data_IF_703457490392
#
_entry.id   IF_703457490392
#
_cell.length_a   1.000
_cell.length_b   1.000
_cell.length_c   1.000
_cell.angle_alpha   90.00
_cell.angle_beta   90.00
_cell.angle_gamma   90.00
#
_symmetry.space_group_name_H-M   'P 1'
#
loop_
_entity.id
_entity.type
_entity.pdbx_description
1 polymer ?
#
# COMPACT_ATOMS: atom_id res chain seq x y z
N UNK A 1 -0.36 10.41 9.58
CA UNK A 1 -1.02 9.15 9.82
C UNK A 1 -0.43 7.89 10.08
N UNK A 2 -1.17 7.33 10.71
CA UNK A 2 -0.47 5.96 11.56
C UNK A 2 -0.54 5.19 10.14
N UNK A 3 0.65 3.87 10.13
CA UNK A 3 0.92 3.37 8.69
C UNK A 3 1.22 1.74 9.12
N UNK A 4 0.39 0.68 9.26
CA UNK A 4 1.35 -0.55 9.40
C UNK A 4 2.34 -0.52 8.47
N UNK A 5 3.57 -1.56 8.53
CA UNK A 5 4.89 -1.22 7.78
C UNK A 5 5.03 -2.69 7.85
N UNK A 6 5.69 -3.46 6.69
CA UNK A 6 6.58 -4.15 6.73
C UNK A 6 8.09 -3.58 6.10
N UNK A 7 9.12 -3.66 7.59
CA UNK A 7 10.21 -2.98 7.58
C UNK A 7 11.32 -4.04 7.15
N UNK A 8 10.87 -5.51 6.86
CA UNK A 8 11.72 -6.33 6.59
C UNK A 8 11.01 -7.42 6.46
N UNK A 9 11.31 -8.49 5.74
CA UNK A 9 10.43 -9.90 5.53
C UNK A 9 10.41 -10.54 6.60
N UNK A 10 9.30 -11.19 6.69
CA UNK A 10 9.42 -12.35 7.72
C UNK A 10 9.33 -11.74 9.29
N UNK A 11 9.52 -10.14 9.30
CA UNK A 11 9.48 -9.90 10.80
C UNK A 11 7.93 -8.77 11.16
N UNK A 12 7.79 -9.07 12.13
CA UNK A 12 6.48 -8.16 12.76
C UNK A 12 5.99 -6.87 11.94
N UNK A 13 4.66 -6.50 11.38
CA UNK A 13 4.46 -4.78 10.95
C UNK A 13 5.07 -3.92 12.18
N UNK A 14 5.27 -2.98 11.34
CA UNK A 14 5.75 -1.61 12.57
C UNK A 14 4.77 -0.86 12.43
N UNK A 15 4.15 -0.90 13.68
CA UNK A 15 3.35 0.28 13.58
C UNK A 15 3.83 1.95 13.57
N UNK A 16 4.01 2.88 12.52
CA UNK A 16 4.84 3.93 12.43
C UNK A 16 3.96 5.19 12.12
N UNK A 17 4.20 6.48 12.55
CA UNK A 17 3.81 7.49 12.73
C UNK A 17 4.51 8.07 11.46
N UNK A 18 3.74 8.82 10.42
CA UNK A 18 4.44 9.28 9.33
C UNK A 18 3.56 10.40 8.58
N UNK A 19 4.41 11.07 7.79
CA UNK A 19 3.60 12.15 7.20
C UNK A 19 2.36 12.30 6.43
N UNK A 20 1.05 12.79 6.62
CA UNK A 20 0.31 12.55 5.59
C UNK A 20 0.44 13.15 4.15
N UNK A 21 0.47 12.24 2.71
CA UNK A 21 1.15 12.85 1.85
C UNK A 21 0.28 13.76 1.13
N UNK A 22 0.98 14.94 0.51
CA UNK A 22 0.20 16.01 -0.40
C UNK A 22 0.05 15.51 -1.60
N UNK A 23 -1.39 15.19 -1.73
CA UNK A 23 -1.43 14.79 -3.51
C UNK A 23 -1.34 15.73 -4.17
N UNK A 24 -0.39 15.60 -5.85
CA UNK A 24 -0.01 16.73 -6.28
C UNK A 24 -0.63 15.78 -8.14
N UNK A 25 -1.19 16.90 -9.59
CA UNK A 25 -1.53 16.52 -10.45
C UNK A 25 -2.33 16.13 -10.32
N UNK A 26 -2.51 14.91 -11.16
CA UNK A 26 -3.67 13.92 -11.16
C UNK A 26 -3.96 12.84 -10.12
N UNK A 27 -3.38 13.15 -8.81
CA UNK A 27 -3.54 12.29 -7.62
C UNK A 27 -4.47 12.54 -6.53
N UNK A 28 -5.31 11.60 -5.66
CA UNK A 28 -6.63 11.73 -5.11
C UNK A 28 -5.97 10.78 -3.77
N UNK A 29 -6.02 11.69 -2.49
CA UNK A 29 -5.76 11.36 -1.47
C UNK A 29 -7.15 10.85 -0.68
N UNK A 30 -6.86 9.55 -0.19
CA UNK A 30 -8.20 8.83 0.38
C UNK A 30 -8.23 8.91 1.98
N UNK A 31 -8.51 8.99 2.59
CA UNK A 31 -8.96 8.78 4.07
C UNK A 31 -9.15 7.52 4.14
N UNK A 32 -8.78 6.42 4.37
CA UNK A 32 -8.79 4.87 4.66
C UNK A 32 -9.73 5.14 5.94
N UNK A 33 -11.14 4.09 4.98
CA UNK A 33 -12.00 3.83 6.58
C UNK A 33 -11.47 2.27 6.88
N UNK A 34 -11.42 1.73 5.71
CA UNK A 34 -11.23 0.45 5.76
C UNK A 34 -10.43 -0.31 4.71
N UNK A 35 -9.29 -1.33 5.65
CA UNK A 35 -8.58 -1.95 3.96
C UNK A 35 -8.87 -3.50 4.39
N UNK A 36 -8.82 -4.39 3.49
CA UNK A 36 -8.75 -5.88 3.80
C UNK A 36 -7.28 -6.07 4.09
N UNK A 37 -7.64 -7.40 4.05
CA UNK A 37 -6.12 -8.00 4.43
C UNK A 37 -6.48 -9.66 3.53
N UNK A 38 -6.08 -9.74 2.65
CA UNK A 38 -5.66 -11.23 1.85
C UNK A 38 -4.83 -12.14 2.00
N UNK A 39 -4.51 -13.40 0.70
CA UNK A 39 -3.49 -14.06 0.93
C UNK A 39 -2.10 -13.39 0.18
N UNK A 40 -2.13 -12.18 -0.84
CA UNK A 40 -1.37 -12.23 -1.57
C UNK A 40 -0.33 -10.71 -0.50
N UNK A 41 -1.01 -10.21 0.82
CA UNK A 41 -0.20 -9.55 1.86
C UNK A 41 0.76 -10.17 2.21
N UNK A 42 0.36 -11.76 3.03
CA UNK A 42 1.36 -12.73 3.22
C UNK A 42 2.89 -12.58 2.43
N UNK A 43 2.17 -12.60 1.07
CA UNK A 43 3.54 -12.80 -0.49
C UNK A 43 3.88 -11.28 -0.43
N UNK A 44 3.83 -10.57 0.35
CA UNK A 44 5.15 -8.84 0.43
C UNK A 44 5.26 -9.19 2.07
N UNK A 45 4.37 -9.93 2.80
CA UNK A 45 5.16 -9.76 4.29
C UNK A 45 6.29 -11.02 3.81
N UNK A 46 6.39 -12.02 3.26
CA UNK A 46 7.32 -12.98 3.37
C UNK A 46 8.91 -12.38 2.03
N UNK A 47 8.19 -11.74 1.26
CA UNK A 47 9.08 -10.96 -0.02
C UNK A 47 8.76 -12.05 -0.92
N UNK A 48 7.98 -12.91 -1.22
CA UNK A 48 8.18 -13.69 -2.39
C UNK A 48 6.72 -14.55 -2.40
N UNK A 49 6.62 -15.00 -3.95
CA UNK A 49 5.14 -15.97 -4.09
C UNK A 49 5.61 -16.96 -5.11
N UNK A 50 5.29 -18.26 -5.50
CA UNK A 50 5.67 -19.16 -6.48
C UNK A 50 4.76 -18.71 -7.91
N UNK A 51 5.61 -19.11 -8.65
CA UNK A 51 4.86 -18.52 -9.93
C UNK A 51 4.94 -20.17 -10.64
N UNK A 52 4.76 -19.79 -12.25
CA UNK A 52 4.05 -20.80 -12.91
C UNK A 52 5.31 -22.37 -12.63
N UNK A 53 4.87 -23.37 -12.46
CA UNK A 53 5.88 -24.43 -12.08
C UNK A 53 6.90 -24.65 -10.72
N UNK A 54 6.20 -23.91 -9.93
CA UNK A 54 6.51 -23.41 -8.63
C UNK A 54 8.27 -22.79 -8.34
N UNK A 55 8.27 -22.03 -9.88
CA UNK A 55 9.19 -21.07 -9.48
C UNK A 55 9.12 -20.02 -8.33
N UNK A 56 9.91 -20.39 -7.61
CA UNK A 56 9.81 -18.77 -6.44
C UNK A 56 10.46 -17.66 -6.80
N UNK A 57 9.33 -16.44 -6.98
CA UNK A 57 9.11 -15.24 -7.61
C UNK A 57 9.75 -13.81 -6.15
N UNK A 58 10.67 -13.38 -6.31
CA UNK A 58 10.54 -12.52 -5.12
C UNK A 58 9.87 -11.30 -5.76
N UNK A 59 9.41 -10.41 -4.32
CA UNK A 59 8.49 -9.71 -4.56
C UNK A 59 9.52 -8.27 -5.19
N UNK A 60 10.83 -8.01 -4.54
CA UNK A 60 11.79 -7.12 -4.89
C UNK A 60 12.11 -6.95 -6.69
N UNK A 61 12.36 -8.53 -7.43
CA UNK A 61 12.12 -8.55 -8.56
C UNK A 61 11.33 -8.06 -9.36
N UNK A 62 10.20 -7.42 -8.77
CA UNK A 62 8.82 -6.91 -9.43
C UNK A 62 8.88 -5.29 -8.63
N UNK A 63 9.36 -4.98 -8.24
CA UNK A 63 9.23 -3.49 -7.96
C UNK A 63 8.63 -3.11 -6.40
N UNK A 64 9.05 -4.05 -5.97
CA UNK A 64 8.52 -4.09 -4.35
C UNK A 64 9.99 -3.67 -3.66
N UNK A 65 9.71 -2.10 -2.80
CA UNK A 65 10.81 -1.68 -1.66
C UNK A 65 10.19 -1.57 -0.40
N UNK A 66 11.08 -2.05 0.09
CA UNK A 66 10.50 -2.03 1.54
C UNK A 66 11.36 -0.42 2.50
N UNK A 67 10.66 -0.37 3.37
CA UNK A 67 9.86 -0.31 4.13
C UNK A 67 8.50 -0.01 3.11
N UNK A 68 7.38 -0.69 3.07
CA UNK A 68 6.45 -0.96 2.64
C UNK A 68 5.07 -1.02 3.56
N UNK A 69 4.32 0.03 2.90
CA UNK A 69 3.27 0.09 3.68
C UNK A 69 1.74 -0.86 2.64
N UNK A 70 1.37 -2.14 2.96
CA UNK A 70 0.45 -2.89 2.35
C UNK A 70 -0.50 -2.59 2.71
N UNK A 71 -1.87 -2.80 1.56
CA UNK A 71 -3.34 -2.99 2.01
C UNK A 71 -3.30 -2.32 -0.11
N UNK A 72 -3.61 -2.86 -0.35
CA UNK A 72 -4.67 -3.68 -1.80
C UNK A 72 -6.00 -3.21 -2.14
N UNK A 73 -6.75 -3.46 -1.03
CA UNK A 73 -8.14 -3.76 -0.99
C UNK A 73 -8.76 -2.40 0.02
N UNK A 74 -8.75 -1.17 -0.36
CA UNK A 74 -9.11 -0.06 0.73
C UNK A 74 -10.43 0.52 0.26
N UNK A 75 -10.85 0.99 0.96
CA UNK A 75 -12.24 1.98 0.99
C UNK A 75 -12.35 2.52 1.56
N UNK A 76 -12.91 4.00 1.36
CA UNK A 76 -12.45 5.42 2.08
C UNK A 76 -13.32 6.84 1.94
N UNK A 77 -13.37 7.43 1.90
CA UNK A 77 -13.58 9.17 1.17
C UNK A 77 -12.37 9.61 0.85
N UNK A 78 -12.39 10.32 -0.30
CA UNK A 78 -11.82 11.38 -0.64
C UNK A 78 -11.58 12.19 0.21
N UNK A 79 -10.38 12.46 0.54
CA UNK A 79 -10.11 13.95 1.92
C UNK A 79 -9.77 14.96 0.94
N UNK A 80 -8.24 14.83 -0.04
CA UNK A 80 -8.15 15.80 -0.84
C UNK A 80 -7.76 15.81 -2.04
N UNK A 81 -7.73 16.43 -3.48
CA UNK A 81 -7.29 16.24 -5.12
C UNK A 81 -6.11 17.14 -4.91
N UNK A 82 -5.19 16.42 -6.02
CA UNK A 82 -4.15 17.31 -6.74
C UNK A 82 -4.63 18.42 -7.94
N UNK A 83 -3.99 19.33 -8.25
CA UNK A 83 -4.60 20.18 -9.06
C UNK A 83 -5.01 19.73 -10.15
N UNK A 84 -4.69 18.69 -10.93
CA UNK A 84 -5.05 18.52 -12.15
C UNK A 84 -6.74 17.29 -12.04
N UNK A 85 -6.65 16.38 -11.07
CA UNK A 85 -7.31 15.85 -10.62
C UNK A 85 -9.31 15.89 -10.62
N UNK A 86 -9.72 15.09 -11.86
CA UNK A 86 -10.86 15.18 -11.98
C UNK A 86 -11.66 14.13 -11.94
N UNK A 87 -13.29 14.11 -12.03
CA UNK A 87 -13.98 13.01 -11.70
C UNK A 87 -14.31 12.49 -10.26
N UNK A 88 -14.33 13.34 -9.46
CA UNK A 88 -14.09 13.76 -7.91
C UNK A 88 -14.46 14.85 -7.32
N UNK A 89 -15.42 14.64 -6.52
CA UNK A 89 -15.46 15.92 -5.66
C UNK A 89 -14.71 15.73 -3.94
N UNK A 90 -14.53 17.23 -3.57
CA UNK A 90 -14.27 17.08 -2.33
C UNK A 90 -15.49 17.18 -1.74
N UNK A 91 -15.43 16.61 -0.50
CA UNK A 91 -16.66 16.81 0.60
C UNK A 91 -16.48 18.26 1.18
#
# INVERSE_FOLDING_TARGET
MKAARIVKVNEKLEVQQLETPKPRGSQVLVKVQSSGVCHSDIHLWEGYYEGVGGQLLKTTDRGVNYPLTPGHEVAGIVDSLGEQAEGFNNN
#
